data_IF_003934202589
#
_entry.id   IF_003934202589
#
_cell.length_a   1.000
_cell.length_b   1.000
_cell.length_c   1.000
_cell.angle_alpha   90.00
_cell.angle_beta   90.00
_cell.angle_gamma   90.00
#
_symmetry.space_group_name_H-M   'P 1'
#
loop_
_entity.id
_entity.type
_entity.pdbx_description
1 polymer ?
#
# COMPACT_ATOMS: atom_id res chain seq x y z
N UNK A 1 18.92 -12.78 -23.73
CA UNK A 1 18.41 -11.72 -23.57
C UNK A 1 17.25 -11.32 -23.80
N UNK A 2 16.80 -10.37 -22.67
CA UNK A 2 15.16 -9.64 -22.21
C UNK A 2 13.96 -10.79 -21.69
N UNK A 3 14.15 -11.27 -20.56
CA UNK A 3 13.02 -11.50 -19.70
C UNK A 3 12.97 -10.23 -18.71
N UNK A 4 12.72 -9.08 -19.01
CA UNK A 4 12.03 -8.05 -18.31
C UNK A 4 11.40 -8.12 -17.52
N UNK A 5 11.54 -9.11 -16.43
CA UNK A 5 10.20 -9.88 -15.11
C UNK A 5 10.20 -8.43 -14.64
N UNK A 6 9.35 -7.27 -14.98
CA UNK A 6 8.37 -6.23 -14.26
C UNK A 6 7.86 -7.39 -13.09
N UNK A 7 8.38 -6.77 -11.74
CA UNK A 7 7.49 -7.31 -10.81
C UNK A 7 6.61 -6.74 -10.59
N UNK A 8 5.42 -7.16 -10.29
CA UNK A 8 4.19 -6.65 -10.85
C UNK A 8 3.61 -7.56 -8.65
N UNK A 9 3.20 -6.71 -7.32
CA UNK A 9 3.03 -7.69 -6.30
C UNK A 9 1.78 -6.39 -5.77
N UNK A 10 0.17 -6.97 -5.61
CA UNK A 10 -0.41 -6.57 -5.21
C UNK A 10 -0.49 -7.01 -3.45
N UNK A 11 -0.91 -5.98 -3.04
CA UNK A 11 -0.81 -5.95 -1.28
C UNK A 11 -2.82 -5.66 -1.76
N UNK A 12 -3.91 -7.00 -0.90
CA UNK A 12 -4.57 -6.45 -0.73
C UNK A 12 -5.43 -6.53 0.78
N UNK A 13 -6.08 -5.37 1.32
CA UNK A 13 -6.42 -5.16 2.27
C UNK A 13 -7.98 -4.95 2.36
N UNK A 14 -8.49 -6.04 3.85
CA UNK A 14 -9.75 -5.48 4.37
C UNK A 14 -10.15 -5.05 5.62
N UNK A 15 -10.38 -3.69 5.34
CA UNK A 15 -10.55 -2.62 6.19
C UNK A 15 -11.67 -2.65 7.23
N UNK A 16 -12.13 -4.10 7.01
CA UNK A 16 -13.36 -3.99 8.13
C UNK A 16 -14.43 -3.40 8.10
N UNK A 17 -14.88 -2.30 7.66
CA UNK A 17 -15.49 -0.97 6.83
C UNK A 17 -15.00 -0.02 6.07
N UNK A 18 -16.08 0.43 5.11
CA UNK A 18 -15.87 1.22 4.56
C UNK A 18 -15.33 2.95 4.59
N UNK A 19 -15.79 3.15 6.25
CA UNK A 19 -14.99 4.31 6.47
C UNK A 19 -14.19 4.44 6.88
N UNK A 20 -13.08 3.06 7.16
CA UNK A 20 -11.85 2.78 7.40
C UNK A 20 -11.02 2.54 5.96
N UNK A 21 -11.57 1.90 4.85
CA UNK A 21 -10.82 2.19 3.50
C UNK A 21 -10.98 3.64 3.30
N UNK A 22 -11.56 4.30 3.21
CA UNK A 22 -11.86 5.95 2.59
C UNK A 22 -10.83 6.23 3.38
N UNK A 23 -10.31 6.50 4.21
CA UNK A 23 -9.77 6.87 5.48
C UNK A 23 -8.14 6.71 5.21
N UNK A 24 -7.90 4.98 4.74
CA UNK A 24 -6.43 4.62 4.53
C UNK A 24 -6.56 4.98 3.00
N UNK A 25 -7.09 5.26 2.98
CA UNK A 25 -6.83 5.58 0.67
C UNK A 25 -6.31 7.20 0.84
N UNK A 26 -6.87 8.10 2.03
CA UNK A 26 -7.10 9.37 1.88
C UNK A 26 -5.29 9.65 2.69
N UNK A 27 -5.15 8.66 3.39
CA UNK A 27 -4.00 8.66 3.88
C UNK A 27 -2.76 7.98 3.17
N UNK A 28 -3.02 7.38 2.47
CA UNK A 28 -1.87 6.84 1.37
C UNK A 28 -1.63 8.10 0.40
N UNK A 29 -2.51 8.34 0.03
CA UNK A 29 -3.00 9.20 -1.55
C UNK A 29 -2.22 10.86 -0.92
N UNK A 30 -2.25 10.93 0.11
CA UNK A 30 -1.89 12.61 0.93
C UNK A 30 -0.31 12.15 1.86
N UNK A 31 -0.03 11.21 1.69
CA UNK A 31 1.54 11.38 1.84
C UNK A 31 2.59 11.52 1.16
N UNK A 32 3.57 12.06 1.10
CA UNK A 32 4.50 12.71 0.15
C UNK A 32 5.33 12.25 -0.03
N UNK A 33 5.79 11.63 1.30
CA UNK A 33 6.90 10.74 1.76
C UNK A 33 7.28 9.38 0.69
N UNK A 34 5.56 8.83 0.73
CA UNK A 34 4.99 7.55 -0.12
C UNK A 34 5.48 7.38 -1.84
N UNK A 35 4.94 9.07 -1.95
CA UNK A 35 5.11 9.15 -3.55
C UNK A 35 6.26 9.93 -3.79
N UNK A 36 6.98 9.95 -3.14
CA UNK A 36 8.19 10.85 -3.42
C UNK A 36 9.52 9.19 -3.48
N UNK A 37 9.36 8.75 -3.01
CA UNK A 37 10.06 6.86 -2.63
C UNK A 37 9.19 6.54 -3.51
N UNK A 38 8.47 6.42 -4.55
CA UNK A 38 7.57 5.53 -5.65
C UNK A 38 7.17 4.39 -4.66
N UNK A 39 6.70 4.28 -3.67
CA UNK A 39 6.55 3.40 -2.30
C UNK A 39 5.94 2.32 -3.19
N UNK A 40 4.56 2.82 -3.61
CA UNK A 40 3.57 2.17 -4.57
C UNK A 40 3.21 2.73 -6.06
N UNK A 41 2.61 2.31 -7.19
CA UNK A 41 2.28 2.63 -8.18
C UNK A 41 0.63 2.95 -8.42
N UNK A 42 0.07 2.21 -7.95
CA UNK A 42 -1.39 2.63 -8.00
C UNK A 42 -2.53 2.67 -6.57
N UNK A 43 -3.16 3.09 -6.29
CA UNK A 43 -3.76 2.39 -4.69
C UNK A 43 -5.41 2.75 -5.46
N UNK A 44 -6.35 1.54 -5.23
CA UNK A 44 -8.00 1.51 -5.41
C UNK A 44 -8.57 0.86 -4.46
N UNK A 45 -9.40 1.60 -4.16
CA UNK A 45 -10.94 0.90 -3.42
C UNK A 45 -12.22 0.34 -4.10
N UNK A 46 -12.21 -0.74 -2.98
CA UNK A 46 -13.82 -1.20 -3.56
C UNK A 46 -14.72 -1.65 -2.12
N UNK A 47 -15.24 -0.81 -1.57
CA UNK A 47 -15.85 -0.58 -0.32
C UNK A 47 -15.30 -1.05 1.00
N UNK A 48 -15.14 -1.96 1.87
CA UNK A 48 -13.96 -2.50 2.84
C UNK A 48 -12.54 -3.17 1.85
N UNK A 49 -12.26 -2.72 0.81
CA UNK A 49 -11.50 -2.87 0.79
C UNK A 49 -10.29 -2.19 -0.31
N UNK A 50 -9.37 -2.33 0.22
CA UNK A 50 -8.16 -1.28 -0.31
C UNK A 50 -6.95 -2.54 -1.44
N UNK A 51 -6.80 -1.96 -2.91
CA UNK A 51 -5.26 -2.77 -3.40
C UNK A 51 -4.26 -1.96 -3.38
N UNK A 52 -3.07 -1.78 -3.32
CA UNK A 52 -1.93 -1.13 -3.40
C UNK A 52 -0.66 -1.66 -4.22
N UNK A 53 -0.57 -1.54 -6.07
CA UNK A 53 0.21 -2.35 -6.43
C UNK A 53 1.68 -1.43 -6.44
N UNK A 54 2.17 -2.00 -6.45
CA UNK A 54 3.84 -2.28 -6.21
C UNK A 54 4.38 -2.34 -7.67
N UNK A 55 5.17 -1.84 -8.75
CA UNK A 55 5.83 -2.09 -9.57
C UNK A 55 7.40 -1.93 -9.10
N UNK A 56 7.92 -3.05 -9.84
CA UNK A 56 10.02 -2.73 -9.57
C UNK A 56 10.39 -3.67 -10.70
N UNK A 57 11.56 -3.58 -11.19
CA UNK A 57 12.10 -4.44 -11.67
C UNK A 57 13.60 -5.61 -11.30
N UNK A 58 13.58 -4.98 -10.11
CA UNK A 58 14.14 -5.91 -8.79
C UNK A 58 13.49 -6.47 -8.07
N UNK A 59 13.34 -8.01 -7.40
CA UNK A 59 12.40 -8.55 -6.17
C UNK A 59 12.76 -7.60 -4.78
N UNK A 60 14.34 -7.00 -5.15
CA UNK A 60 14.75 -6.23 -3.65
C UNK A 60 14.02 -5.31 -3.52
N UNK A 61 14.01 -4.19 -4.42
CA UNK A 61 13.41 -3.16 -4.44
C UNK A 61 11.73 -3.28 -4.41
N UNK A 62 10.82 -4.48 -4.53
CA UNK A 62 9.79 -5.11 -4.27
C UNK A 62 9.36 -5.54 -2.93
N UNK A 63 10.41 -5.84 -2.18
CA UNK A 63 10.28 -6.12 -1.10
C UNK A 63 10.70 -5.03 0.13
N UNK A 64 11.35 -4.49 -0.19
CA UNK A 64 12.23 -3.24 0.20
C UNK A 64 10.18 -2.18 0.20
N UNK A 65 9.79 -1.82 -0.61
CA UNK A 65 8.39 -1.16 -1.30
C UNK A 65 7.66 -1.65 -0.20
N UNK A 66 6.87 -3.37 -0.41
CA UNK A 66 6.24 -3.94 0.91
C UNK A 66 6.65 -4.09 1.91
N UNK A 67 7.62 -4.29 2.34
CA UNK A 67 8.10 -3.83 3.65
C UNK A 67 7.93 -2.25 4.34
N UNK A 68 7.76 -1.18 3.65
CA UNK A 68 7.49 -0.24 4.19
C UNK A 68 6.16 0.27 3.74
N UNK A 69 5.41 -0.55 3.07
CA UNK A 69 3.74 -0.20 3.06
C UNK A 69 3.26 -1.08 4.21
N UNK A 70 3.85 -1.98 4.59
CA UNK A 70 3.36 -3.01 5.92
C UNK A 70 3.47 -2.11 6.86
N UNK A 71 4.38 -1.64 7.61
CA UNK A 71 5.06 -0.95 8.64
C UNK A 71 3.56 0.48 8.34
N UNK A 72 3.54 0.97 7.48
CA UNK A 72 2.88 1.93 7.32
C UNK A 72 1.59 1.68 7.91
N UNK A 73 0.93 0.82 6.93
CA UNK A 73 -0.26 -0.12 7.38
C UNK A 73 -0.49 -0.63 8.88
N UNK A 74 0.47 -1.16 9.54
CA UNK A 74 0.02 -1.70 10.70
C UNK A 74 0.61 -0.41 11.82
N UNK A 75 1.14 0.36 11.16
CA UNK A 75 0.95 1.99 12.50
C UNK A 75 -0.47 2.02 12.41
N UNK A 76 -1.13 2.40 10.86
CA UNK A 76 -2.92 2.97 10.72
C UNK A 76 -3.50 1.92 11.42
N UNK A 77 -3.12 1.10 11.50
CA UNK A 77 -4.51 -0.07 12.19
C UNK A 77 -4.37 0.02 13.37
N UNK A 78 -3.17 -0.01 14.43
CA UNK A 78 -2.89 0.40 15.58
C UNK A 78 -3.28 1.71 15.83
N UNK A 79 -3.38 2.81 15.24
CA UNK A 79 -3.97 4.34 15.50
C UNK A 79 -5.15 4.09 15.24
N UNK A 80 -5.87 3.51 14.65
CA UNK A 80 -7.64 3.03 14.76
C UNK A 80 -7.71 2.43 15.69
N UNK A 81 -7.09 1.03 16.06
CA UNK A 81 -7.83 0.55 17.42
C UNK A 81 -7.42 1.29 18.61
N UNK A 82 -6.31 2.08 18.85
CA UNK A 82 -6.01 3.32 20.09
C UNK A 82 -7.30 4.18 20.38
N UNK A 83 -8.27 4.47 19.16
CA UNK A 83 -9.29 5.20 19.17
C UNK A 83 -10.69 4.51 19.16
N UNK A 84 -10.66 3.30 18.94
CA UNK A 84 -12.01 2.73 18.86
C UNK A 84 -12.18 1.83 20.52
#
# INVERSE_FOLDING_TARGET
>A
MLLDVYGHFIIEVNCLSENHSNILYKCLSSDESLKQNEMYKHVNISGSHIKIELQSNTCEDIRYKAKNIYDYLHFFFKTIETFT
#
